data_IF_744304378034
#
_entry.id   IF_744304378034
#
_cell.length_a   1.000
_cell.length_b   1.000
_cell.length_c   1.000
_cell.angle_alpha   90.00
_cell.angle_beta   90.00
_cell.angle_gamma   90.00
#
_symmetry.space_group_name_H-M   'P 1'
#
loop_
_entity.id
_entity.type
_entity.pdbx_description
1 polymer ?
#
# COMPACT_ATOMS: atom_id res chain seq x y z
N UNK A 1 18.02 9.65 -5.56
CA UNK A 1 18.19 8.70 -6.78
C UNK A 1 16.63 8.08 -6.67
N UNK A 2 16.15 8.15 -7.79
CA UNK A 2 15.18 7.27 -7.81
C UNK A 2 14.39 6.64 -9.32
N UNK A 3 13.48 5.53 -9.37
CA UNK A 3 13.02 5.10 -10.26
C UNK A 3 11.89 4.12 -9.83
N UNK A 4 11.12 4.64 -11.47
CA UNK A 4 9.85 4.08 -10.96
C UNK A 4 9.01 3.19 -12.02
N UNK A 5 8.47 1.96 -12.19
CA UNK A 5 7.87 1.53 -13.13
C UNK A 5 5.99 2.20 -13.26
N UNK A 6 6.05 2.46 -14.37
CA UNK A 6 4.67 3.04 -14.69
C UNK A 6 3.86 2.32 -15.49
N UNK A 7 2.92 1.87 -15.08
CA UNK A 7 1.57 0.99 -16.36
C UNK A 7 2.25 -0.12 -16.88
N UNK A 8 1.84 0.36 -18.00
CA UNK A 8 1.98 -1.25 -19.01
C UNK A 8 3.77 -1.52 -19.16
N UNK A 9 4.57 -0.07 -20.09
CA UNK A 9 5.69 -0.26 -20.51
C UNK A 9 6.26 1.19 -20.44
N UNK A 10 6.29 1.68 -19.21
CA UNK A 10 7.23 3.00 -18.63
C UNK A 10 8.14 2.53 -17.50
N UNK A 11 9.62 3.10 -18.30
CA UNK A 11 9.99 3.35 -16.59
C UNK A 11 10.58 4.17 -16.85
N UNK A 12 9.92 5.34 -15.83
CA UNK A 12 10.34 6.88 -15.24
C UNK A 12 11.94 6.60 -14.50
N UNK A 13 12.89 7.22 -15.17
CA UNK A 13 14.44 7.22 -14.27
C UNK A 13 14.64 8.68 -13.58
N UNK A 14 14.48 9.28 -12.52
CA UNK A 14 15.15 10.52 -12.27
C UNK A 14 16.12 11.35 -12.95
N UNK A 15 16.48 12.60 -12.97
CA UNK A 15 17.29 12.77 -13.96
C UNK A 15 18.82 12.68 -12.96
N UNK A 16 18.73 12.94 -10.97
CA UNK A 16 19.22 12.97 -10.47
C UNK A 16 20.21 11.31 -10.07
N UNK A 17 19.36 10.38 -10.84
CA UNK A 17 19.67 8.58 -10.45
C UNK A 17 20.73 9.12 -11.98
N UNK A 18 20.09 9.36 -13.06
CA UNK A 18 20.79 9.13 -14.69
C UNK A 18 21.94 9.62 -15.03
N UNK A 19 22.12 10.92 -14.29
CA UNK A 19 23.25 11.67 -14.12
C UNK A 19 24.63 11.67 -13.25
N UNK A 20 23.88 10.70 -12.31
CA UNK A 20 24.84 10.34 -11.38
C UNK A 20 25.48 8.82 -10.93
N UNK A 21 24.39 8.23 -12.21
CA UNK A 21 25.16 6.89 -11.67
C UNK A 21 25.97 6.25 -13.26
N UNK A 22 26.95 5.22 -12.58
CA UNK A 22 27.70 4.38 -13.93
C UNK A 22 26.19 3.35 -14.83
N UNK A 23 26.67 3.56 -16.31
CA UNK A 23 25.25 2.71 -17.30
C UNK A 23 25.35 1.26 -16.39
N UNK A 24 25.90 0.63 -16.07
CA UNK A 24 25.91 -0.36 -15.61
C UNK A 24 25.21 -0.52 -14.30
N UNK A 25 25.53 0.58 -13.38
CA UNK A 25 24.31 0.66 -12.10
C UNK A 25 23.03 0.64 -12.67
N UNK A 26 22.99 1.76 -13.60
CA UNK A 26 21.77 2.02 -14.09
C UNK A 26 20.71 0.85 -14.79
N UNK A 27 21.60 -0.18 -15.79
CA UNK A 27 21.00 -1.30 -16.06
C UNK A 27 20.65 -1.91 -15.00
N UNK A 28 21.50 -2.34 -13.95
CA UNK A 28 20.81 -3.16 -12.54
C UNK A 28 19.57 -2.33 -11.63
N UNK A 29 18.87 -1.16 -12.12
CA UNK A 29 17.84 -0.53 -11.59
C UNK A 29 16.82 -0.87 -12.45
N UNK A 30 17.01 -1.02 -13.80
CA UNK A 30 15.92 -0.72 -15.31
C UNK A 30 15.47 -2.05 -15.38
N UNK A 31 16.27 -3.38 -14.94
CA UNK A 31 16.22 -4.60 -14.81
C UNK A 31 15.44 -4.74 -13.53
N UNK A 32 15.58 -4.65 -12.11
CA UNK A 32 14.86 -4.05 -11.33
C UNK A 32 13.43 -3.67 -11.61
N UNK A 33 13.57 -2.50 -11.74
CA UNK A 33 12.02 -1.81 -12.70
C UNK A 33 11.04 -2.38 -13.85
N UNK A 34 11.47 -3.08 -14.97
CA UNK A 34 11.07 -3.95 -15.97
C UNK A 34 10.59 -5.14 -15.00
N UNK A 35 10.92 -5.79 -14.11
CA UNK A 35 10.51 -6.81 -13.27
C UNK A 35 9.09 -6.46 -12.60
N UNK A 36 9.11 -5.38 -12.64
CA UNK A 36 7.53 -4.79 -11.70
C UNK A 36 6.63 -4.75 -12.74
N UNK A 37 7.35 -4.20 -14.06
CA UNK A 37 6.38 -4.18 -15.13
C UNK A 37 6.13 -5.51 -15.41
N UNK A 38 6.75 -6.97 -15.60
CA UNK A 38 6.53 -8.02 -15.80
C UNK A 38 5.66 -8.67 -15.07
N UNK A 39 5.42 -8.62 -14.04
CA UNK A 39 4.80 -9.36 -12.94
C UNK A 39 3.46 -8.10 -12.61
N UNK A 40 2.87 -6.98 -13.45
CA UNK A 40 2.16 -6.59 -13.04
C UNK A 40 1.80 -5.90 -12.27
N UNK A 41 2.90 -5.49 -11.29
CA UNK A 41 2.90 -5.10 -10.04
C UNK A 41 2.19 -3.58 -9.69
N UNK A 42 1.89 -2.75 -10.66
CA UNK A 42 1.19 -1.83 -10.63
C UNK A 42 0.04 -1.68 -10.90
N UNK A 43 -0.14 -2.52 -11.62
CA UNK A 43 -2.18 -2.79 -11.99
C UNK A 43 -2.80 -3.73 -10.75
N UNK A 44 -1.66 -4.35 -10.07
CA UNK A 44 -2.57 -5.13 -9.07
C UNK A 44 -2.65 -4.44 -8.24
N UNK A 45 -1.94 -3.47 -7.49
CA UNK A 45 -1.95 -2.77 -6.50
C UNK A 45 -2.69 -1.67 -6.76
N UNK A 46 -3.14 -0.91 -8.51
CA UNK A 46 -4.35 -0.29 -8.91
C UNK A 46 -5.65 -1.14 -8.60
N UNK A 47 -6.03 -2.35 -8.87
CA UNK A 47 -6.72 -3.31 -8.65
C UNK A 47 -7.31 -2.93 -7.30
N UNK A 48 -6.35 -3.68 -6.64
CA UNK A 48 -6.62 -3.36 -5.08
C UNK A 48 -7.34 -2.52 -4.50
N UNK A 49 -6.27 -1.30 -4.91
CA UNK A 49 -7.03 0.54 -4.48
C UNK A 49 -8.68 0.01 -5.18
N UNK A 50 -8.86 0.08 -5.92
CA UNK A 50 -10.13 0.20 -6.69
C UNK A 50 -11.41 -0.73 -5.62
N UNK A 51 -10.52 -1.83 -5.56
CA UNK A 51 -11.65 -3.19 -4.70
C UNK A 51 -11.89 -2.49 -3.24
N UNK A 52 -10.54 -1.90 -2.82
CA UNK A 52 -10.91 -1.25 -1.21
C UNK A 52 -11.36 0.09 -0.94
N UNK A 53 -11.68 0.78 -2.26
CA UNK A 53 -12.24 2.22 -2.51
C UNK A 53 -14.11 1.62 -2.88
N UNK A 54 -14.37 0.74 -3.14
CA UNK A 54 -15.67 0.29 -3.82
C UNK A 54 -16.25 -0.71 -2.69
N UNK A 55 -15.61 -1.11 -1.52
CA UNK A 55 -15.82 -1.96 -0.53
C UNK A 55 -16.02 -1.20 0.79
N UNK A 56 -15.47 0.04 0.90
CA UNK A 56 -15.63 1.03 2.12
C UNK A 56 -16.53 2.16 1.31
N UNK A 57 -16.88 2.64 -0.12
CA UNK A 57 -17.94 2.80 -0.57
C UNK A 57 -19.40 2.20 -0.24
N UNK A 58 -19.48 1.01 -0.44
CA UNK A 58 -21.16 0.45 -0.38
C UNK A 58 -21.25 0.61 1.10
N UNK A 59 -20.03 0.34 2.16
CA UNK A 59 -20.21 0.26 3.46
C UNK A 59 -20.97 1.28 3.72
N UNK A 60 -20.20 2.44 3.54
CA UNK A 60 -20.89 4.21 3.46
C UNK A 60 -22.88 4.47 2.90
N UNK A 61 -22.89 3.80 2.11
CA UNK A 61 -24.16 3.67 1.26
C UNK A 61 -24.52 2.65 2.31
N UNK A 62 -24.42 1.52 2.80
CA UNK A 62 -25.44 0.53 3.89
C UNK A 62 -25.85 1.27 5.30
N UNK A 63 -24.72 2.18 5.78
CA UNK A 63 -24.49 2.95 6.87
C UNK A 63 -25.65 4.24 6.66
N UNK A 64 -26.16 4.77 5.56
CA UNK A 64 -26.25 5.86 4.88
C UNK A 64 -28.22 5.46 5.23
N UNK A 65 -27.97 4.14 4.38
CA UNK A 65 -29.36 3.67 3.99
C UNK A 65 -30.01 2.91 5.64
N UNK A 66 -29.38 2.84 6.04
CA UNK A 66 -29.73 2.34 7.59
C UNK A 66 -30.15 3.35 8.23
N UNK A 67 -29.10 4.14 8.88
CA UNK A 67 -29.82 5.47 9.21
C UNK A 67 -31.07 6.28 8.78
N UNK A 68 -31.39 6.32 7.37
CA UNK A 68 -32.50 6.58 6.45
C UNK A 68 -33.72 5.79 6.87
N UNK A 69 -33.80 4.69 7.51
CA UNK A 69 -34.63 3.22 7.70
C UNK A 69 -35.05 3.80 9.46
N UNK A 70 -33.89 4.32 10.45
CA UNK A 70 -33.90 4.26 11.35
C UNK A 70 -35.25 5.09 11.61
N UNK A 71 -34.67 6.57 10.78
CA UNK A 71 -35.21 7.77 10.72
C UNK A 71 -36.96 7.56 10.22
N UNK A 72 -37.00 6.73 9.11
CA UNK A 72 -38.18 6.62 8.30
C UNK A 72 -38.91 6.28 10.00
N UNK A 73 -38.76 4.97 10.50
CA UNK A 73 -39.40 4.32 12.08
C UNK A 73 -39.65 5.08 12.72
N UNK A 74 -38.88 5.67 13.47
CA UNK A 74 -38.86 6.75 13.98
C UNK A 74 -40.23 8.24 14.25
N UNK A 75 -39.92 8.43 12.79
CA UNK A 75 -41.52 9.47 12.57
C UNK A 75 -42.79 9.03 12.25
N UNK A 76 -42.54 7.39 11.53
CA UNK A 76 -43.80 6.71 11.96
C UNK A 76 -44.48 6.36 12.93
N UNK A 77 -43.61 5.97 13.58
CA UNK A 77 -43.75 6.19 14.93
C UNK A 77 -44.09 7.34 16.13
N UNK A 78 -43.83 8.24 15.31
CA UNK A 78 -43.98 10.05 16.10
C UNK A 78 -43.31 9.77 17.30
N UNK A 79 -41.85 9.06 17.78
CA UNK A 79 -41.50 9.04 18.55
C UNK A 79 -40.33 10.66 18.79
N UNK A 80 -40.44 11.29 17.71
CA UNK A 80 -39.95 12.73 17.53
C UNK A 80 -40.53 14.03 18.91
N UNK A 81 -42.07 13.55 19.09
CA UNK A 81 -42.64 14.49 20.13
C UNK A 81 -42.13 14.96 21.59
N UNK A 82 -41.39 13.21 21.65
CA UNK A 82 -40.79 13.53 23.51
C UNK A 82 -39.61 13.64 23.24
N UNK A 83 -38.93 14.48 24.17
CA UNK A 83 -37.33 14.17 24.19
C UNK A 83 -36.51 13.07 24.18
N UNK A 84 -37.79 11.78 24.89
CA UNK A 84 -36.35 10.53 24.62
C UNK A 84 -36.45 10.14 23.55
N UNK A 85 -37.70 10.18 22.52
CA UNK A 85 -37.42 9.45 21.27
C UNK A 85 -36.42 10.16 20.39
N UNK A 86 -35.69 11.56 20.78
CA UNK A 86 -34.68 12.58 19.91
C UNK A 86 -33.55 11.51 20.78
N UNK A 87 -33.57 11.65 21.90
CA UNK A 87 -31.97 10.96 22.47
C UNK A 87 -32.40 9.78 21.99
N UNK A 88 -33.33 8.79 21.90
CA UNK A 88 -33.18 7.25 21.26
C UNK A 88 -32.54 7.12 19.81
N UNK A 89 -33.11 8.26 18.78
CA UNK A 89 -32.73 8.33 17.62
C UNK A 89 -31.44 8.60 17.64
N UNK A 90 -30.93 9.38 18.36
CA UNK A 90 -29.43 10.25 18.26
C UNK A 90 -28.28 9.09 18.80
N UNK A 91 -28.87 8.53 19.92
CA UNK A 91 -27.71 7.25 20.48
C UNK A 91 -27.88 5.80 19.26
N UNK A 92 -28.90 5.69 18.69
CA UNK A 92 -28.94 5.29 17.87
C UNK A 92 -28.33 4.73 16.05
N UNK A 93 -28.27 6.37 15.89
CA UNK A 93 -27.36 6.45 14.49
C UNK A 93 -26.09 6.29 15.36
N UNK A 94 -25.94 7.07 16.32
CA UNK A 94 -24.04 7.01 16.58
C UNK A 94 -23.73 5.95 16.32
N UNK A 95 -24.65 4.72 17.36
CA UNK A 95 -24.01 3.74 17.57
C UNK A 95 -23.91 2.87 16.00
N UNK A 96 -24.60 2.52 14.79
CA UNK A 96 -24.81 2.63 13.52
C UNK A 96 -23.51 3.04 13.45
N UNK A 97 -23.48 4.39 12.53
CA UNK A 97 -22.48 5.13 12.27
C UNK A 97 -21.13 4.05 12.56
N UNK A 98 -21.01 4.43 14.18
CA UNK A 98 -19.89 3.67 14.76
C UNK A 98 -19.51 2.23 14.42
N UNK A 99 -20.30 1.79 14.34
CA UNK A 99 -20.34 -0.26 14.12
C UNK A 99 -19.76 0.03 12.30
N UNK A 100 -20.09 1.11 11.54
CA UNK A 100 -20.06 0.69 10.52
C UNK A 100 -18.28 1.79 9.94
N UNK A 101 -18.46 2.58 11.00
CA UNK A 101 -16.76 3.62 11.00
C UNK A 101 -15.86 2.48 11.30
N UNK A 102 -15.93 1.26 12.08
CA UNK A 102 -15.04 0.38 12.91
C UNK A 102 -14.98 -1.04 11.79
N UNK A 103 -15.77 -0.95 10.72
CA UNK A 103 -15.75 -2.10 9.98
C UNK A 103 -15.13 -1.47 8.80
N UNK A 104 -15.26 0.10 8.45
CA UNK A 104 -14.29 0.46 7.49
C UNK A 104 -12.82 0.86 7.55
N UNK A 105 -12.86 0.66 8.68
CA UNK A 105 -11.37 0.96 9.46
C UNK A 105 -10.85 -0.49 9.36
N UNK A 106 -11.18 -1.30 9.86
CA UNK A 106 -11.05 -2.64 9.56
C UNK A 106 -10.38 -2.98 8.72
N UNK A 107 -11.08 -2.72 7.71
CA UNK A 107 -11.18 -3.32 6.24
C UNK A 107 -10.01 -2.57 5.36
N UNK A 108 -9.93 -1.01 5.73
CA UNK A 108 -8.66 -0.16 5.19
C UNK A 108 -7.47 -0.45 5.98
N UNK A 109 -7.50 -1.16 7.32
CA UNK A 109 -5.90 -1.47 7.91
C UNK A 109 -5.56 -2.87 7.20
N UNK A 110 -6.43 -4.09 7.19
CA UNK A 110 -6.24 -5.17 6.64
C UNK A 110 -5.53 -4.92 5.28
N UNK A 111 -6.21 -4.33 4.52
CA UNK A 111 -6.46 -3.95 2.84
C UNK A 111 -4.59 -3.76 2.99
N UNK A 112 -4.26 -2.78 3.60
CA UNK A 112 -2.59 -1.85 3.98
C UNK A 112 -1.97 -2.77 4.39
N UNK A 113 -1.99 -3.82 5.38
CA UNK A 113 -1.45 -5.21 5.51
C UNK A 113 -0.70 -5.81 4.85
N UNK A 114 -2.12 -6.26 3.80
CA UNK A 114 -1.88 -7.49 2.41
C UNK A 114 -0.93 -6.19 1.17
N UNK A 115 -1.06 -5.44 1.45
CA UNK A 115 -0.85 -4.33 0.11
C UNK A 115 1.07 -4.23 0.74
N UNK A 116 1.16 -4.09 2.26
CA UNK A 116 2.37 -4.15 2.28
C UNK A 116 3.25 -5.75 2.32
N UNK A 117 2.60 -6.86 2.55
CA UNK A 117 3.20 -7.75 2.32
C UNK A 117 3.47 -7.97 1.15
N UNK A 118 2.56 -7.99 0.04
CA UNK A 118 2.60 -8.41 -1.40
C UNK A 118 3.76 -7.82 -2.53
N UNK A 119 3.91 -6.11 -1.98
CA UNK A 119 4.85 -5.06 -1.85
C UNK A 119 6.70 -5.41 -1.92
N UNK A 120 6.24 -5.80 -0.55
CA UNK A 120 7.63 -6.51 -0.01
C UNK A 120 8.27 -8.15 -1.04
N UNK A 121 7.24 -8.50 -0.98
CA UNK A 121 7.60 -9.70 -1.81
C UNK A 121 7.90 -9.27 -3.42
N UNK A 122 6.80 -8.35 -3.94
CA UNK A 122 7.31 -7.92 -5.12
C UNK A 122 8.64 -7.59 -5.41
N UNK A 123 9.03 -7.13 -4.39
CA UNK A 123 10.58 -5.95 -3.79
C UNK A 123 11.79 -7.03 -4.26
N UNK A 124 11.33 -8.23 -3.45
CA UNK A 124 12.36 -9.42 -3.54
C UNK A 124 12.54 -10.48 -4.90
N UNK A 125 11.47 -10.32 -5.18
CA UNK A 125 11.50 -10.81 -6.67
C UNK A 125 12.17 -10.11 -7.86
N UNK A 126 11.88 -8.47 -8.08
CA UNK A 126 12.43 -8.00 -8.70
C UNK A 126 14.02 -7.89 -8.40
N UNK A 127 14.45 -7.90 -7.20
CA UNK A 127 15.89 -7.68 -7.08
C UNK A 127 16.72 -9.09 -7.20
N UNK A 128 15.78 -9.92 -7.50
CA UNK A 128 16.16 -11.48 -7.77
C UNK A 128 15.97 -11.55 -9.24
N UNK A 129 15.29 -10.83 -10.14
CA UNK A 129 15.33 -10.89 -11.22
C UNK A 129 16.87 -10.14 -12.06
N UNK A 130 16.81 -8.68 -11.30
CA UNK A 130 17.96 -8.11 -11.40
C UNK A 130 19.41 -9.08 -11.44
N UNK A 131 19.48 -9.72 -10.10
CA UNK A 131 20.27 -10.32 -9.96
C UNK A 131 20.91 -11.60 -10.91
N UNK A 132 19.57 -12.32 -11.70
CA UNK A 132 19.66 -13.64 -12.29
C UNK A 132 20.12 -12.77 -13.59
N UNK A 133 19.97 -11.75 -14.39
CA UNK A 133 20.53 -10.74 -15.25
C UNK A 133 22.34 -10.61 -14.85
N UNK A 134 22.54 -10.77 -14.22
CA UNK A 134 24.04 -10.70 -13.33
C UNK A 134 24.45 -9.12 -12.73
N UNK A 135 23.17 -8.47 -12.40
CA UNK A 135 23.64 -7.02 -12.04
C UNK A 135 23.42 -6.72 -10.72
N UNK A 136 23.92 -8.10 -9.29
CA UNK A 136 23.31 -8.82 -8.44
C UNK A 136 24.27 -7.30 -7.26
N UNK A 137 25.39 -7.07 -7.88
CA UNK A 137 26.28 -6.28 -7.49
C UNK A 137 26.30 -4.56 -7.49
N UNK A 138 25.67 -4.07 -9.32
CA UNK A 138 25.12 -3.10 -9.27
C UNK A 138 24.48 -2.81 -8.20
N UNK A 139 23.49 -3.79 -8.59
CA UNK A 139 21.58 -3.24 -7.39
C UNK A 139 21.96 -3.05 -6.34
N UNK A 140 23.16 -4.18 -5.29
CA UNK A 140 23.52 -3.66 -4.23
C UNK A 140 24.05 -2.24 -3.70
N UNK A 141 25.07 -1.78 -4.61
CA UNK A 141 25.46 -0.32 -4.78
C UNK A 141 24.50 0.68 -5.21
N UNK A 142 23.73 0.79 -5.59
CA UNK A 142 22.54 1.50 -6.08
C UNK A 142 21.93 1.53 -4.75
N UNK A 143 21.40 0.60 -4.21
CA UNK A 143 20.57 0.33 -2.63
C UNK A 143 21.75 1.29 -1.69
N UNK A 144 22.35 0.78 -1.64
CA UNK A 144 23.43 1.27 -0.12
C UNK A 144 23.88 2.97 -0.66
N UNK A 145 23.85 3.97 -1.68
CA UNK A 145 23.98 5.05 -2.10
C UNK A 145 22.69 5.69 -2.30
N UNK A 146 21.46 5.41 -2.86
CA UNK A 146 20.03 5.59 -2.62
C UNK A 146 19.34 5.76 -1.65
N UNK A 147 19.80 5.04 -0.39
CA UNK A 147 19.09 4.96 0.70
C UNK A 147 20.05 5.38 1.86
N UNK A 148 20.80 6.41 2.02
CA UNK A 148 21.70 6.53 3.24
C UNK A 148 21.20 6.22 4.59
N UNK A 149 22.57 5.68 5.30
CA UNK A 149 21.72 4.54 6.34
C UNK A 149 21.56 5.10 7.55
N UNK A 150 20.97 6.47 7.46
CA UNK A 150 19.83 7.19 8.73
C UNK A 150 18.96 6.45 8.98
N UNK A 151 18.86 5.35 9.30
CA UNK A 151 17.64 4.39 9.51
C UNK A 151 16.71 4.87 10.79
N UNK A 152 15.89 5.99 10.83
CA UNK A 152 15.27 6.37 12.22
C UNK A 152 14.56 5.19 12.61
N UNK A 153 14.70 4.64 14.05
CA UNK A 153 13.76 3.60 14.51
C UNK A 153 12.94 3.89 14.12
N UNK A 154 11.92 3.51 13.40
CA UNK A 154 10.56 3.11 12.74
C UNK A 154 9.62 2.84 14.10
N UNK A 155 8.87 3.16 14.28
CA UNK A 155 7.50 2.56 15.17
C UNK A 155 6.97 1.57 14.71
N UNK A 156 6.53 0.63 15.34
CA UNK A 156 5.99 -0.92 15.20
C UNK A 156 4.60 -0.57 13.96
N UNK A 157 4.02 0.27 13.87
CA UNK A 157 3.03 0.85 12.94
C UNK A 157 3.64 1.28 11.34
N UNK A 158 4.65 1.61 11.68
CA UNK A 158 5.69 2.47 10.27
C UNK A 158 5.98 1.11 9.91
N UNK A 159 6.76 0.25 10.85
CA UNK A 159 7.41 -1.10 10.07
C UNK A 159 6.34 -2.12 9.35
N UNK A 160 5.11 -1.88 9.66
CA UNK A 160 4.07 -2.66 9.59
C UNK A 160 3.63 -2.48 7.99
N UNK A 161 3.12 -1.12 7.71
CA UNK A 161 2.87 -0.48 6.73
C UNK A 161 4.02 0.51 5.76
N UNK A 162 5.16 -0.38 5.67
CA UNK A 162 5.90 0.01 4.93
C UNK A 162 5.97 -0.65 3.63
N UNK A 163 5.96 -0.27 2.73
CA UNK A 163 5.79 -0.98 1.01
C UNK A 163 7.56 -1.65 1.27
N UNK A 164 8.27 -1.12 0.87
CA UNK A 164 9.79 -0.99 0.87
C UNK A 164 10.12 -2.15 1.93
N UNK A 165 11.09 -3.16 1.67
CA UNK A 165 11.78 -4.41 2.53
C UNK A 165 12.66 -3.08 3.20
N UNK A 166 13.29 -3.15 4.27
CA UNK A 166 14.54 -2.14 4.90
C UNK A 166 15.63 -2.82 4.02
N UNK A 167 16.19 -1.77 3.17
CA UNK A 167 17.42 -1.66 2.55
C UNK A 167 18.87 -3.09 3.01
N UNK A 168 19.19 -3.26 4.17
CA UNK A 168 19.86 -3.92 4.19
C UNK A 168 19.61 -6.02 4.41
N UNK A 169 18.21 -5.85 4.87
CA UNK A 169 18.01 -7.06 4.26
C UNK A 169 17.48 -7.10 2.56
N UNK A 170 17.62 -6.17 1.77
CA UNK A 170 17.98 -6.41 0.52
C UNK A 170 19.06 -6.99 -0.17
N UNK A 171 19.87 -6.16 0.41
CA UNK A 171 21.32 -6.37 0.17
C UNK A 171 22.03 -7.48 0.72
N UNK A 172 21.45 -8.41 2.19
CA UNK A 172 22.09 -10.10 2.28
C UNK A 172 21.84 -10.33 1.66
N UNK A 173 20.23 -10.42 1.22
CA UNK A 173 19.59 -11.50 0.16
C UNK A 173 20.06 -11.36 -1.28
N UNK A 174 20.68 -10.28 -1.73
CA UNK A 174 21.51 -9.75 -3.04
C UNK A 174 22.89 -11.06 -3.23
N UNK A 175 23.84 -10.46 -1.91
CA UNK A 175 24.76 -10.92 -1.89
C UNK A 175 24.52 -12.69 -1.35
N UNK A 176 23.61 -13.13 -0.95
CA UNK A 176 23.61 -14.57 -0.96
C UNK A 176 23.68 -15.32 -2.02
N UNK A 177 22.49 -14.45 -2.51
CA UNK A 177 22.67 -15.10 -4.30
C UNK A 177 23.72 -15.06 -4.97
N UNK A 178 24.29 -14.68 -4.85
CA UNK A 178 25.33 -14.02 -5.80
C UNK A 178 26.89 -15.10 -5.37
N UNK A 179 26.59 -15.76 -3.97
CA UNK A 179 27.77 -17.10 -3.83
C UNK A 179 26.85 -18.15 -4.15
N UNK A 180 25.31 -18.48 -4.12
CA UNK A 180 25.21 -19.48 -5.42
C UNK A 180 25.93 -19.92 -7.05
#
# INVERSE_FOLDING_TARGET
>A
MNATAYGFNCVSVARGTFDNVDPITLNAVLAHEVSHILNFDAEFNRAMFCSVTLLVGALSVMSFAMVAIIFLIFLVLNCFRSWLGVMAFQGTTKAVRGIFGLLQRGVVMIYRSLLSLASRHAEYRSDKYSCMLGYGMQLSYFLTIAEPANQRQLTLTEAIYRSHPPTPKRIARLEAMRKQ
#
